data_IF_751223921502
#
_entry.id   IF_751223921502
#
_cell.length_a   1.000
_cell.length_b   1.000
_cell.length_c   1.000
_cell.angle_alpha   90.00
_cell.angle_beta   90.00
_cell.angle_gamma   90.00
#
_symmetry.space_group_name_H-M   'P 1'
#
loop_
_entity.id
_entity.type
_entity.pdbx_description
1 polymer ?
#
# COMPACT_ATOMS: atom_id res chain seq x y z
N UNK A 1 -10.91 17.75 3.17
CA UNK A 1 -11.16 16.90 2.49
C UNK A 1 -10.00 15.88 2.67
N UNK A 2 -10.24 15.27 3.26
CA UNK A 2 -9.87 14.13 4.16
C UNK A 2 -10.17 12.93 4.36
N UNK A 3 -10.00 12.48 2.94
CA UNK A 3 -10.79 10.80 2.60
C UNK A 3 -9.34 10.11 2.48
N UNK A 4 -9.26 9.47 4.28
CA UNK A 4 -8.45 8.97 4.64
C UNK A 4 -9.20 7.03 3.98
N UNK A 5 -10.29 6.86 3.98
CA UNK A 5 -11.12 5.77 3.70
C UNK A 5 -12.02 5.86 2.65
N UNK A 6 -12.08 4.78 2.05
CA UNK A 6 -13.20 4.56 1.26
C UNK A 6 -14.03 3.32 1.47
N UNK A 7 -15.58 4.01 1.38
CA UNK A 7 -16.87 2.95 1.66
C UNK A 7 -17.20 2.45 0.50
N UNK A 8 -17.07 0.82 1.24
CA UNK A 8 -17.98 -0.04 0.04
C UNK A 8 -19.39 -0.95 0.39
N UNK A 9 -20.46 -0.24 -0.20
CA UNK A 9 -21.39 -1.68 0.57
C UNK A 9 -21.53 -2.82 -0.27
N UNK A 10 -22.25 -3.86 -0.01
CA UNK A 10 -21.75 -5.39 -0.90
C UNK A 10 -22.03 -5.27 -2.19
N UNK A 11 -22.86 -4.46 -2.43
CA UNK A 11 -22.81 -4.43 -4.30
C UNK A 11 -22.32 -3.52 -4.71
N UNK A 12 -21.43 -3.35 -4.09
CA UNK A 12 -20.01 -2.18 -4.37
C UNK A 12 -18.79 -2.77 -4.53
N UNK A 13 -18.76 -4.25 -4.21
CA UNK A 13 -17.36 -5.04 -3.99
C UNK A 13 -17.13 -5.68 -5.30
N UNK A 14 -17.71 -5.07 -6.53
CA UNK A 14 -17.19 -5.10 -8.13
C UNK A 14 -16.08 -4.31 -8.09
N UNK A 15 -16.20 -2.75 -7.52
CA UNK A 15 -15.62 -2.03 -7.68
C UNK A 15 -14.37 -2.05 -7.08
N UNK A 16 -14.14 -2.59 -5.86
CA UNK A 16 -13.42 -2.80 -4.61
C UNK A 16 -12.24 -3.88 -5.49
N UNK A 17 -12.96 -5.18 -6.21
CA UNK A 17 -11.70 -5.99 -6.74
C UNK A 17 -11.07 -5.12 -7.83
N UNK A 18 -12.07 -4.20 -8.47
CA UNK A 18 -11.03 -3.42 -9.68
C UNK A 18 -10.26 -2.70 -8.83
N UNK A 19 -10.75 -1.90 -8.44
CA UNK A 19 -9.29 -1.37 -7.26
C UNK A 19 -8.25 -2.00 -6.71
N UNK A 20 -8.33 -3.00 -6.40
CA UNK A 20 -7.18 -4.02 -5.98
C UNK A 20 -6.51 -4.68 -6.86
N UNK A 21 -7.61 -4.69 -8.32
CA UNK A 21 -6.60 -4.97 -9.47
C UNK A 21 -5.55 -3.91 -9.85
N UNK A 22 -6.58 -2.62 -9.87
CA UNK A 22 -5.59 -1.78 -10.52
C UNK A 22 -4.57 -1.25 -9.91
N UNK A 23 -4.14 -1.14 -8.14
CA UNK A 23 -3.59 -1.19 -7.50
C UNK A 23 -2.19 -2.23 -7.97
N UNK A 24 -2.30 -3.18 -8.26
CA UNK A 24 -1.47 -4.40 -7.91
C UNK A 24 -1.20 -4.49 -9.71
N UNK A 25 -2.13 -4.20 -10.90
CA UNK A 25 -1.37 -4.56 -12.04
C UNK A 25 -1.97 -3.29 -12.88
N UNK A 26 -1.70 -2.11 -12.38
CA UNK A 26 -2.13 -1.09 -13.39
C UNK A 26 -3.50 -1.22 -13.84
N UNK A 27 -3.39 -0.48 -15.24
CA UNK A 27 -4.46 0.02 -16.24
C UNK A 27 -5.13 -1.77 -16.77
N UNK A 28 -6.44 -1.51 -16.90
CA UNK A 28 -6.89 -3.34 -18.06
C UNK A 28 -6.03 -2.99 -19.09
N UNK A 29 -5.24 -3.92 -19.83
CA UNK A 29 -4.77 -4.60 -21.31
C UNK A 29 -5.71 -3.70 -22.40
N UNK A 30 -7.30 -3.10 -22.52
CA UNK A 30 -8.36 -3.30 -23.66
C UNK A 30 -8.56 -1.95 -22.88
N UNK A 31 -9.19 -0.96 -23.86
CA UNK A 31 -9.65 0.39 -23.38
C UNK A 31 -11.80 0.45 -23.38
N UNK A 32 -11.70 -1.18 -24.37
CA UNK A 32 -13.42 -1.13 -24.55
C UNK A 32 -14.38 -2.12 -23.55
N UNK A 33 -13.78 -1.83 -22.79
CA UNK A 33 -14.76 -2.60 -21.17
C UNK A 33 -15.67 -1.79 -20.35
N UNK A 34 -16.60 -2.71 -20.46
CA UNK A 34 -17.75 -2.26 -19.18
C UNK A 34 -16.65 -2.02 -18.23
N UNK A 35 -17.41 -0.75 -17.67
CA UNK A 35 -16.45 0.04 -16.72
C UNK A 35 -16.60 -0.90 -15.21
N UNK A 36 -17.77 -1.08 -14.73
CA UNK A 36 -18.01 -1.54 -13.64
C UNK A 36 -17.13 -2.71 -13.81
N UNK A 37 -16.69 -3.59 -14.48
CA UNK A 37 -16.08 -4.96 -14.27
C UNK A 37 -14.75 -5.10 -14.10
N UNK A 38 -13.97 -6.29 -14.45
CA UNK A 38 -12.96 -7.13 -14.76
C UNK A 38 -12.46 -7.30 -15.95
N UNK A 39 -12.61 -7.51 -16.74
CA UNK A 39 -12.74 -7.99 -18.02
C UNK A 39 -11.67 -8.01 -18.69
N UNK A 40 -10.99 -6.69 -18.49
CA UNK A 40 -9.78 -6.29 -19.29
C UNK A 40 -8.26 -6.45 -18.32
N UNK A 41 -8.69 -7.38 -17.26
CA UNK A 41 -7.72 -7.76 -16.70
C UNK A 41 -7.29 -9.29 -16.95
N UNK A 42 -6.67 -10.09 -17.15
CA UNK A 42 -6.27 -11.64 -17.79
C UNK A 42 -7.25 -12.28 -16.32
N UNK A 43 -7.25 -13.61 -17.08
CA UNK A 43 -7.87 -14.56 -16.34
C UNK A 43 -7.09 -14.32 -14.65
N UNK A 44 -5.96 -14.83 -14.97
CA UNK A 44 -5.15 -15.23 -13.70
C UNK A 44 -5.07 -13.74 -12.98
N UNK A 45 -5.36 -12.42 -13.15
CA UNK A 45 -5.17 -11.14 -12.37
C UNK A 45 -6.50 -11.15 -11.76
N UNK A 46 -7.31 -11.60 -12.74
CA UNK A 46 -8.92 -11.73 -12.02
C UNK A 46 -9.40 -12.64 -11.03
N UNK A 47 -8.44 -13.32 -11.47
CA UNK A 47 -8.23 -14.80 -9.88
C UNK A 47 -7.85 -13.97 -8.66
N UNK A 48 -6.61 -13.27 -8.62
CA UNK A 48 -5.83 -12.48 -7.86
C UNK A 48 -6.43 -11.80 -6.98
N UNK A 49 -7.25 -10.50 -7.84
CA UNK A 49 -8.02 -9.39 -7.57
C UNK A 49 -9.04 -9.84 -6.64
N UNK A 50 -9.95 -10.81 -7.02
CA UNK A 50 -11.19 -11.42 -6.37
C UNK A 50 -10.55 -11.85 -4.84
N UNK A 51 -9.21 -12.87 -4.94
CA UNK A 51 -9.00 -13.45 -3.70
C UNK A 51 -8.44 -12.48 -2.84
N UNK A 52 -7.75 -11.26 -3.22
CA UNK A 52 -7.76 -10.56 -2.08
C UNK A 52 -8.77 -9.73 -1.79
N UNK A 53 -9.97 -8.99 -2.67
CA UNK A 53 -10.78 -8.57 -2.43
C UNK A 53 -11.62 -9.16 -1.20
N UNK A 54 -12.07 -10.48 -1.59
CA UNK A 54 -12.70 -11.72 -0.56
C UNK A 54 -11.83 -11.50 0.84
N UNK A 55 -10.74 -11.65 0.66
CA UNK A 55 -9.45 -11.49 1.84
C UNK A 55 -10.08 -10.18 2.96
N UNK A 56 -10.25 -9.14 1.96
CA UNK A 56 -10.75 -8.17 2.60
C UNK A 56 -12.09 -7.94 3.18
N UNK A 57 -13.08 -8.32 2.37
CA UNK A 57 -14.69 -8.48 2.57
C UNK A 57 -14.38 -9.58 4.03
N UNK A 58 -13.77 -10.54 4.15
CA UNK A 58 -13.92 -11.45 5.44
C UNK A 58 -13.50 -10.89 6.47
N UNK A 59 -12.77 -9.26 6.79
CA UNK A 59 -12.26 -8.71 7.99
C UNK A 59 -13.64 -7.79 8.09
N UNK A 60 -14.16 -7.18 7.55
CA UNK A 60 -15.28 -6.52 7.96
C UNK A 60 -15.61 -6.66 9.03
N UNK A 61 -16.15 -5.67 10.08
CA UNK A 61 -16.73 -6.06 11.50
C UNK A 61 -18.62 -6.42 11.03
N UNK A 62 -18.95 -7.35 11.68
CA UNK A 62 -20.37 -7.49 11.69
C UNK A 62 -21.42 -6.31 11.27
N UNK A 63 -20.89 -5.26 12.56
CA UNK A 63 -21.90 -3.83 12.79
C UNK A 63 -21.34 -2.64 12.02
N UNK A 64 -20.48 -3.10 11.34
CA UNK A 64 -19.81 -2.01 10.67
C UNK A 64 -19.48 -1.81 9.07
N UNK A 65 -19.99 -0.87 8.30
CA UNK A 65 -19.15 -0.71 6.77
C UNK A 65 -18.22 -0.88 6.72
N UNK A 66 -17.70 -1.36 4.93
CA UNK A 66 -16.30 -1.86 4.68
C UNK A 66 -15.73 -0.49 4.50
N UNK A 67 -14.66 -0.14 5.37
CA UNK A 67 -14.03 0.90 5.25
C UNK A 67 -12.12 0.52 4.65
N UNK A 68 -11.75 0.59 3.46
CA UNK A 68 -10.55 0.28 2.82
C UNK A 68 -9.85 1.59 2.41
N UNK A 69 -8.51 1.63 2.95
CA UNK A 69 -7.58 2.36 2.32
C UNK A 69 -6.45 1.84 1.38
N UNK A 70 -6.49 2.28 0.19
CA UNK A 70 -4.74 1.88 -0.61
C UNK A 70 -3.28 2.57 -0.15
N UNK A 71 -3.02 1.80 0.57
CA UNK A 71 -1.15 2.42 0.74
C UNK A 71 0.03 1.63 -0.52
N UNK A 72 0.98 2.44 -0.51
CA UNK A 72 2.08 1.72 -1.40
C UNK A 72 3.13 1.78 -0.54
N UNK A 73 3.88 0.64 -0.53
CA UNK A 73 5.20 0.68 0.44
C UNK A 73 6.10 1.02 -1.10
N UNK A 74 7.44 1.86 -0.93
CA UNK A 74 8.04 1.59 -2.06
C UNK A 74 9.08 1.10 -2.09
N UNK A 75 9.08 -0.30 -2.37
CA UNK A 75 10.68 -1.10 -2.53
C UNK A 75 11.87 -0.54 -3.67
N UNK A 76 12.80 -0.56 -3.10
CA UNK A 76 14.26 -0.24 -3.66
C UNK A 76 15.47 -1.41 -3.73
N UNK A 77 15.67 -1.93 -4.80
CA UNK A 77 16.16 -3.39 -4.63
C UNK A 77 17.80 -2.62 -5.17
N UNK A 78 19.07 -3.63 -4.98
CA UNK A 78 20.00 -3.31 -5.34
C UNK A 78 20.10 -2.84 -6.87
N UNK A 79 20.72 -1.80 -7.02
CA UNK A 79 21.24 -0.70 -8.31
C UNK A 79 19.94 -0.58 -9.13
N UNK A 80 19.16 0.56 -9.00
CA UNK A 80 18.05 1.18 -9.63
C UNK A 80 16.63 0.48 -10.12
N UNK A 81 15.89 -0.49 -9.39
CA UNK A 81 14.94 -1.13 -9.46
C UNK A 81 14.25 -0.59 -8.37
N UNK A 82 13.22 -0.17 -8.59
CA UNK A 82 12.28 0.15 -7.40
C UNK A 82 10.78 -0.15 -8.18
N UNK A 83 10.08 -0.22 -7.15
CA UNK A 83 8.22 -0.54 -7.67
C UNK A 83 7.36 -0.05 -6.32
N UNK A 84 6.42 0.35 -6.37
CA UNK A 84 5.54 0.54 -5.18
C UNK A 84 4.94 -0.80 -5.31
N UNK A 85 4.57 -1.29 -3.67
CA UNK A 85 3.86 -2.46 -3.30
C UNK A 85 2.82 -1.94 -2.88
N UNK A 86 1.59 -2.54 -3.43
CA UNK A 86 0.00 -2.46 -2.64
C UNK A 86 0.00 -2.98 -1.12
N UNK A 87 -0.96 -2.16 -0.12
CA UNK A 87 -0.63 -2.74 1.36
C UNK A 87 -2.20 -1.84 1.73
N UNK A 88 -3.29 -3.21 1.31
CA UNK A 88 -4.79 -2.80 1.97
C UNK A 88 -5.20 -2.30 3.10
N UNK A 89 -5.18 -1.21 4.04
CA UNK A 89 -5.61 -0.84 5.05
C UNK A 89 -6.96 -1.33 5.04
N UNK A 90 -7.83 -2.02 6.20
CA UNK A 90 -8.96 -2.22 6.32
C UNK A 90 -9.35 -1.89 7.92
N UNK A 91 -10.49 -1.03 8.26
CA UNK A 91 -10.75 -0.64 9.26
C UNK A 91 -11.27 -1.35 9.88
N UNK A 92 -11.01 -1.56 11.38
CA UNK A 92 -10.94 -2.35 12.56
C UNK A 92 -12.66 -2.19 13.39
N UNK A 93 -11.86 -1.19 13.98
CA UNK A 93 -12.67 -0.34 14.46
C UNK A 93 -11.66 1.59 15.08
N UNK A 94 -12.76 2.22 15.48
CA UNK A 94 -12.50 3.44 15.87
C UNK A 94 -12.93 3.92 17.55
N UNK A 95 -11.49 4.02 18.19
CA UNK A 95 -11.77 4.10 19.73
C UNK A 95 -10.86 5.27 20.34
N UNK A 96 -11.58 6.26 20.79
CA UNK A 96 -10.72 7.39 21.12
C UNK A 96 -9.89 8.10 19.88
N UNK A 97 -10.82 8.17 18.92
CA UNK A 97 -9.36 9.26 18.07
C UNK A 97 -9.02 8.27 17.22
N UNK A 98 -8.56 7.26 17.63
CA UNK A 98 -7.36 6.21 16.74
C UNK A 98 -8.10 5.38 16.25
N UNK A 99 -8.02 4.87 14.57
CA UNK A 99 -8.45 4.24 13.94
C UNK A 99 -7.52 2.97 14.21
N UNK A 100 -8.27 1.35 14.44
CA UNK A 100 -7.42 0.12 14.33
C UNK A 100 -8.16 -0.61 13.18
N UNK A 101 -6.31 -1.17 12.32
CA UNK A 101 -6.90 -1.86 11.32
C UNK A 101 -5.92 -2.81 11.28
N UNK A 102 -6.62 -3.62 9.96
CA UNK A 102 -5.86 -4.74 9.19
C UNK A 102 -5.27 -4.59 7.88
N UNK A 103 -4.05 -4.90 8.32
CA UNK A 103 -3.42 -4.79 6.73
C UNK A 103 -3.42 -6.16 6.23
N UNK A 104 -3.27 -6.02 4.47
CA UNK A 104 -3.51 -7.21 4.05
C UNK A 104 -2.65 -6.82 2.60
N UNK A 105 -1.70 -8.02 2.77
CA UNK A 105 -1.11 -7.91 1.39
C UNK A 105 -1.25 -8.18 -0.12
N UNK A 106 -0.57 -8.10 -1.42
CA UNK A 106 -0.98 -8.75 -2.51
C UNK A 106 -0.95 -9.65 -2.20
N UNK A 107 -0.30 -10.84 -1.68
CA UNK A 107 -0.25 -12.42 -1.22
C UNK A 107 -1.56 -12.71 -0.61
N UNK A 108 -2.18 -11.96 -0.09
CA UNK A 108 -3.80 -11.75 1.14
C UNK A 108 -3.45 -12.36 2.35
N UNK A 109 -2.34 -12.15 2.94
CA UNK A 109 -1.60 -12.04 4.27
C UNK A 109 -2.09 -10.97 5.07
N UNK A 110 -2.67 -11.14 6.23
CA UNK A 110 -3.26 -10.63 7.21
C UNK A 110 -2.55 -10.12 8.27
N UNK A 111 -1.99 -8.74 8.47
CA UNK A 111 -1.11 -8.17 9.68
C UNK A 111 -2.22 -7.62 10.67
N UNK A 112 -2.38 -8.16 11.71
CA UNK A 112 -3.40 -7.59 12.52
C UNK A 112 -3.05 -5.92 13.25
N UNK A 113 -2.10 -5.79 12.75
CA UNK A 113 -1.49 -4.02 12.69
C UNK A 113 -0.42 -3.56 11.85
N UNK A 114 -0.26 -2.04 12.18
CA UNK A 114 1.09 -2.09 11.08
C UNK A 114 2.62 -2.50 11.39
N UNK A 115 2.79 -2.62 13.07
CA UNK A 115 4.00 -3.15 13.44
C UNK A 115 4.17 -4.53 12.74
N UNK A 116 3.22 -5.41 13.13
CA UNK A 116 3.06 -6.92 12.60
C UNK A 116 3.02 -6.88 11.13
N UNK A 117 3.39 -5.89 10.38
CA UNK A 117 3.53 -6.04 8.94
C UNK A 117 4.63 -5.54 8.56
N UNK A 118 5.52 -4.56 9.36
CA UNK A 118 6.62 -3.93 9.51
C UNK A 118 7.86 -5.07 9.38
N UNK A 119 7.54 -5.88 10.68
CA UNK A 119 7.88 -6.73 11.42
C UNK A 119 8.16 -8.33 10.94
N UNK A 120 6.73 -8.61 10.11
CA UNK A 120 6.85 -9.93 9.50
C UNK A 120 6.27 -9.88 7.45
N UNK A 121 6.42 -8.79 7.23
CA UNK A 121 6.03 -8.32 5.82
C UNK A 121 7.00 -10.19 5.01
N UNK A 122 6.64 -10.55 3.93
CA UNK A 122 7.25 -11.58 3.42
C UNK A 122 8.04 -10.34 2.11
N UNK A 123 8.08 -9.41 1.82
CA UNK A 123 9.03 -8.44 0.85
C UNK A 123 10.56 -9.58 0.36
N UNK A 124 10.75 -9.32 -0.36
CA UNK A 124 11.87 -9.91 -0.79
C UNK A 124 12.54 -8.87 -0.47
N UNK A 125 14.27 -9.23 -0.72
CA UNK A 125 15.95 -8.70 -0.33
C UNK A 125 15.52 -7.18 -0.64
N UNK A 126 14.84 -6.41 0.29
CA UNK A 126 15.23 -4.48 -0.06
C UNK A 126 15.18 -3.85 0.63
N UNK A 127 15.30 -2.45 0.70
CA UNK A 127 14.81 -1.46 1.42
C UNK A 127 13.62 -0.75 1.09
N UNK A 128 12.41 -0.39 1.90
CA UNK A 128 11.09 -0.12 1.52
C UNK A 128 10.86 1.62 2.48
N UNK A 129 10.71 2.71 1.71
CA UNK A 129 10.07 3.29 2.33
C UNK A 129 7.98 3.14 2.46
N UNK A 130 7.95 3.94 3.24
CA UNK A 130 6.78 3.62 3.91
C UNK A 130 5.69 4.55 4.72
N UNK A 131 4.50 5.05 4.45
CA UNK A 131 4.02 5.88 5.53
C UNK A 131 4.26 5.90 6.99
N UNK A 132 5.00 6.81 7.52
CA UNK A 132 5.17 6.41 9.04
C UNK A 132 4.25 5.40 9.53
N UNK A 133 3.02 5.99 10.25
CA UNK A 133 1.82 4.87 10.63
C UNK A 133 0.68 4.31 10.03
N UNK A 134 1.65 3.54 9.15
CA UNK A 134 0.85 2.98 8.44
C UNK A 134 -0.79 4.08 7.66
N UNK A 135 -0.72 4.96 7.48
CA UNK A 135 -1.75 5.99 6.68
C UNK A 135 -0.55 7.19 6.10
N UNK A 136 -1.31 7.49 4.75
CA UNK A 136 -0.53 8.59 4.84
C UNK A 136 -1.22 10.12 5.54
N UNK A 137 -0.20 10.69 6.19
CA UNK A 137 -0.35 11.86 7.21
C UNK A 137 0.88 12.87 6.81
N UNK A 138 0.49 13.90 6.74
CA UNK A 138 1.36 15.16 6.20
C UNK A 138 1.93 16.33 7.41
N UNK A 139 3.29 16.26 7.06
CA UNK A 139 3.92 17.08 8.18
C UNK A 139 3.19 18.63 7.86
N UNK A 140 4.03 19.83 8.88
CA UNK A 140 3.57 20.84 8.53
C UNK A 140 4.45 22.09 7.71
N UNK A 141 4.95 21.07 6.63
CA UNK A 141 5.23 21.28 5.54
C UNK A 141 4.89 21.39 4.44
N UNK A 142 3.57 20.09 4.46
CA UNK A 142 2.65 19.49 3.70
C UNK A 142 3.17 18.31 3.10
N UNK A 143 4.45 17.91 3.35
CA UNK A 143 5.00 16.70 3.31
C UNK A 143 4.64 15.20 3.72
N UNK A 144 4.30 13.83 3.09
CA UNK A 144 3.87 12.71 3.69
C UNK A 144 5.13 12.28 4.74
N UNK A 145 5.13 12.23 5.74
CA UNK A 145 5.40 11.58 6.93
C UNK A 145 5.72 9.79 6.52
N UNK A 146 7.06 10.01 6.14
CA UNK A 146 7.77 8.66 5.85
C UNK A 146 8.38 7.97 6.94
N UNK A 147 8.43 6.67 7.04
CA UNK A 147 9.50 5.72 7.46
C UNK A 147 10.56 5.39 6.27
N UNK A 148 11.44 4.38 7.01
CA UNK A 148 12.20 3.48 6.18
C UNK A 148 12.81 1.98 6.93
N UNK A 149 12.62 1.17 6.37
CA UNK A 149 13.11 -0.37 6.69
C UNK A 149 13.63 -1.05 6.40
N UNK A 150 14.19 -2.58 6.36
CA UNK A 150 14.53 -3.49 5.86
C UNK A 150 13.80 -4.42 5.86
N UNK A 151 13.68 -5.12 4.80
CA UNK A 151 12.21 -6.19 5.04
C UNK A 151 13.07 -7.26 5.44
N UNK A 152 12.07 -8.17 6.56
CA UNK A 152 12.37 -9.30 7.15
C UNK A 152 13.84 -9.94 6.52
N UNK A 153 13.30 -10.51 5.16
CA UNK A 153 14.19 -11.24 4.21
C UNK A 153 15.48 -10.76 3.90
N UNK A 154 16.09 -9.32 4.34
CA UNK A 154 17.71 -9.16 4.70
C UNK A 154 18.64 -9.86 5.56
N UNK A 155 20.06 -10.01 5.36
CA UNK A 155 20.65 -10.31 5.88
C UNK A 155 21.06 -9.28 7.30
N UNK A 156 21.78 -9.93 7.88
CA UNK A 156 22.51 -8.78 9.05
C UNK A 156 23.84 -8.20 8.69
N UNK A 157 24.38 -8.45 7.88
CA UNK A 157 25.38 -7.75 7.19
C UNK A 157 24.91 -6.40 6.04
N UNK A 158 24.01 -6.93 5.68
CA UNK A 158 23.16 -5.64 4.83
C UNK A 158 22.12 -4.81 6.03
N UNK A 159 21.72 -5.48 7.55
CA UNK A 159 21.21 -4.04 8.60
C UNK A 159 22.08 -2.96 8.34
N UNK A 160 23.70 -3.27 8.92
CA UNK A 160 24.62 -2.62 8.97
C UNK A 160 24.72 -1.46 8.16
N UNK A 161 24.54 -1.69 6.95
CA UNK A 161 25.10 -0.65 5.93
C UNK A 161 23.46 0.76 6.02
N UNK A 162 22.57 0.11 6.57
CA UNK A 162 21.38 0.85 6.47
C UNK A 162 21.46 2.50 6.55
N UNK A 163 22.53 2.15 7.55
CA UNK A 163 22.72 4.27 8.59
C UNK A 163 23.27 4.67 7.27
N UNK A 164 24.10 4.47 5.91
CA UNK A 164 24.56 5.10 5.00
C UNK A 164 23.64 5.73 3.95
N UNK A 165 22.49 4.22 3.75
CA UNK A 165 21.04 4.17 2.88
C UNK A 165 20.28 5.11 3.36
N UNK A 166 20.18 5.59 4.63
CA UNK A 166 19.20 6.61 5.16
C UNK A 166 19.95 7.81 4.44
N UNK A 167 21.13 7.87 4.94
CA UNK A 167 21.55 9.54 4.41
C UNK A 167 21.57 9.52 3.52
N UNK A 168 21.71 8.98 1.97
CA UNK A 168 21.26 8.98 0.95
C UNK A 168 19.89 9.36 0.39
N UNK A 169 18.81 8.93 1.27
CA UNK A 169 17.54 9.11 1.21
C UNK A 169 16.94 10.74 1.72
N UNK A 170 17.67 11.08 3.02
CA UNK A 170 17.32 12.28 3.68
C UNK A 170 18.36 13.36 3.01
N UNK A 171 19.30 13.25 2.58
CA UNK A 171 20.38 14.29 2.34
C UNK A 171 19.72 15.32 1.51
N UNK A 172 19.38 16.62 1.83
CA UNK A 172 18.76 17.60 0.73
C UNK A 172 19.87 17.79 -0.60
N UNK A 173 21.24 17.67 -0.46
CA UNK A 173 22.22 18.03 -1.55
C UNK A 173 22.77 16.94 -1.89
N UNK A 174 22.31 15.85 -1.56
CA UNK A 174 22.40 14.42 -2.35
C UNK A 174 21.17 14.12 -2.92
N UNK A 175 19.88 14.72 -2.87
CA UNK A 175 18.79 14.58 -3.29
C UNK A 175 18.92 15.36 -4.92
N UNK A 176 19.01 13.87 -5.65
CA UNK A 176 18.81 14.04 -7.55
C UNK A 176 16.99 13.84 -7.08
N UNK A 177 16.42 13.61 -6.17
CA UNK A 177 15.32 12.95 -6.31
C UNK A 177 13.66 13.76 -6.04
N UNK A 178 13.68 14.79 -6.30
CA UNK A 178 12.33 15.74 -6.33
C UNK A 178 11.38 15.04 -6.95
N UNK A 179 11.74 13.61 -8.06
CA UNK A 179 10.70 12.99 -8.42
C UNK A 179 9.81 12.00 -7.49
N UNK A 180 10.01 11.50 -6.64
CA UNK A 180 9.45 10.68 -5.76
C UNK A 180 8.93 10.62 -4.67
N UNK A 181 9.19 11.58 -3.55
CA UNK A 181 7.94 12.20 -3.05
C UNK A 181 6.88 12.94 -3.72
N UNK A 182 6.80 12.96 -4.90
CA UNK A 182 5.83 13.15 -6.06
C UNK A 182 5.53 12.23 -6.48
N UNK A 183 6.12 11.04 -6.52
CA UNK A 183 5.65 9.55 -7.07
C UNK A 183 4.55 9.11 -6.34
N UNK A 184 4.73 8.67 -4.82
CA UNK A 184 4.27 8.82 -3.82
C UNK A 184 2.97 9.72 -3.22
N UNK A 185 3.10 10.87 -4.02
CA UNK A 185 2.26 11.77 -4.14
C UNK A 185 1.22 11.79 -5.12
N UNK A 186 2.01 11.24 -6.28
CA UNK A 186 0.94 10.62 -7.42
C UNK A 186 0.41 9.66 -7.67
N UNK A 187 0.72 8.41 -7.12
CA UNK A 187 -0.21 7.44 -6.70
C UNK A 187 -1.17 7.45 -5.62
N UNK A 188 -1.01 8.40 -4.59
CA UNK A 188 -1.83 8.86 -3.66
C UNK A 188 -2.64 9.60 -4.43
N UNK A 189 -2.93 10.96 -5.42
CA UNK A 189 -3.43 11.51 -5.88
C UNK A 189 -4.08 10.94 -7.59
N UNK A 190 -3.57 9.85 -7.75
CA UNK A 190 -4.63 8.60 -8.93
C UNK A 190 -5.35 7.87 -7.95
N UNK A 191 -5.00 7.53 -6.69
CA UNK A 191 -5.94 6.70 -5.79
C UNK A 191 -6.89 7.34 -4.99
N UNK A 192 -6.98 8.89 -5.07
CA UNK A 192 -8.20 9.52 -4.77
C UNK A 192 -8.72 9.55 -5.77
#
# INVERSE_FOLDING_TARGET
>A
SDRTWELYEPNEYIYLAKKVAFAIFGLPHDDNIDERGLEGYEPKQREIANKIKDKIVELKPVDNDLHVAFLFVCCKFEEDREFPEPVFRVLRHHENGIDYSYYVDTCGRVYVDWNKFLQNNILPECIFCYPENGYYEYNEEGKVKLGFAMSPACSMSQKFRMSEFVKEFTDPAIIKWKWRTEVVQQYYCDAL
#
